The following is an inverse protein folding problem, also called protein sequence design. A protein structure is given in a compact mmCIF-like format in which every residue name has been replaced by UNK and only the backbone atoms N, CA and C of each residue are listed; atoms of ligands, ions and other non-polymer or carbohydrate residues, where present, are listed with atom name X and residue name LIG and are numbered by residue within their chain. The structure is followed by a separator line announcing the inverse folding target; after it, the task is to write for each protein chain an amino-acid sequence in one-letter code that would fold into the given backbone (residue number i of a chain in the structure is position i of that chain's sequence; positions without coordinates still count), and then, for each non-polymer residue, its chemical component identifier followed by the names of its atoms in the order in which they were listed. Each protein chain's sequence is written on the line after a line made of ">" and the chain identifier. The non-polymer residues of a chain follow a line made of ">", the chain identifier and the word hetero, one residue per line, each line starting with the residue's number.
data_IF_715151717587
#
_entry.id   IF_715151717587
#
_cell.length_a   1.000
_cell.length_b   1.000
_cell.length_c   1.000
_cell.angle_alpha   90.00
_cell.angle_beta   90.00
_cell.angle_gamma   90.00
#
_symmetry.space_group_name_H-M   'P 1'
#
loop_
_entity.id
_entity.type
_entity.pdbx_description
1 polymer ?
#
# COMPACT_ATOMS: atom_id res chain seq x y z
N UNK A 1 1.61 -17.33 -16.70
CA UNK A 1 2.02 -17.65 -15.61
C UNK A 1 1.77 -16.31 -14.80
N UNK A 2 0.45 -16.41 -14.01
CA UNK A 2 0.62 -16.11 -12.72
C UNK A 2 1.42 -14.75 -12.38
N UNK A 3 0.88 -13.51 -12.26
CA UNK A 3 1.49 -12.46 -11.12
C UNK A 3 1.96 -13.11 -10.02
N UNK A 4 0.83 -13.94 -9.46
CA UNK A 4 1.33 -15.04 -8.01
C UNK A 4 2.82 -15.50 -7.87
N UNK A 5 2.66 -16.11 -9.45
CA UNK A 5 4.43 -16.59 -9.87
C UNK A 5 5.43 -15.65 -9.74
N UNK A 6 5.22 -14.46 -10.23
CA UNK A 6 6.09 -13.41 -10.11
C UNK A 6 6.38 -12.73 -8.97
N UNK A 7 5.07 -12.23 -7.97
CA UNK A 7 5.31 -12.39 -6.41
C UNK A 7 5.93 -12.95 -5.63
N UNK A 8 6.18 -14.38 -5.86
CA UNK A 8 7.32 -15.45 -5.23
C UNK A 8 8.48 -15.60 -6.10
N UNK A 9 8.65 -14.98 -6.89
CA UNK A 9 9.97 -15.05 -8.26
C UNK A 9 11.05 -14.04 -7.33
N UNK A 10 12.34 -15.24 -7.78
CA UNK A 10 13.79 -13.91 -7.42
C UNK A 10 13.26 -13.11 -8.49
N UNK A 11 13.12 -12.52 -9.09
CA UNK A 11 13.02 -11.38 -9.65
C UNK A 11 12.68 -10.34 -8.96
N UNK A 12 11.36 -10.76 -8.53
CA UNK A 12 10.33 -9.89 -7.54
C UNK A 12 11.00 -9.12 -6.28
N UNK A 13 11.81 -10.11 -5.56
CA UNK A 13 12.92 -9.81 -4.80
C UNK A 13 13.56 -9.27 -4.86
N UNK A 14 14.50 -9.43 -6.27
CA UNK A 14 15.75 -8.32 -6.64
C UNK A 14 15.10 -6.85 -6.39
N UNK A 15 13.69 -6.53 -7.08
CA UNK A 15 13.26 -5.15 -7.48
C UNK A 15 12.53 -4.86 -6.02
N UNK A 16 12.38 -5.50 -5.13
CA UNK A 16 12.22 -5.03 -3.63
C UNK A 16 13.54 -4.50 -3.35
N UNK A 17 14.64 -5.35 -3.07
CA UNK A 17 15.60 -4.60 -2.71
C UNK A 17 16.00 -3.54 -3.75
N UNK A 18 16.31 -3.81 -4.97
CA UNK A 18 16.88 -2.47 -5.47
C UNK A 18 15.95 -1.27 -4.98
N UNK A 19 14.45 -1.33 -4.88
CA UNK A 19 13.80 0.22 -4.16
C UNK A 19 14.45 0.09 -2.69
N UNK A 20 14.51 -0.96 -2.09
CA UNK A 20 14.56 -1.10 -0.68
C UNK A 20 16.49 0.02 -0.43
N UNK A 21 17.20 -0.23 -1.31
CA UNK A 21 18.79 0.16 -1.86
C UNK A 21 18.64 1.96 -2.23
N UNK A 22 17.50 2.40 -2.42
CA UNK A 22 17.81 4.13 -3.00
C UNK A 22 17.32 4.77 -1.86
N UNK A 23 18.18 5.67 -1.68
CA UNK A 23 18.58 6.72 -0.73
C UNK A 23 17.38 7.05 -0.15
N UNK A 24 16.65 7.60 -0.83
CA UNK A 24 14.65 7.64 -0.76
C UNK A 24 13.89 7.04 0.23
N UNK A 25 14.22 5.82 0.02
CA UNK A 25 13.29 4.96 0.42
C UNK A 25 13.98 4.60 2.06
N UNK A 26 15.57 4.47 2.02
CA UNK A 26 16.44 4.86 3.93
C UNK A 26 16.24 5.57 3.75
N UNK A 27 15.99 6.99 3.40
CA UNK A 27 15.59 8.70 4.13
C UNK A 27 13.88 8.04 5.01
N UNK A 28 13.21 7.80 4.35
CA UNK A 28 11.84 7.23 4.55
C UNK A 28 11.52 6.64 5.80
N UNK A 29 12.65 5.45 5.80
CA UNK A 29 13.00 4.74 7.19
C UNK A 29 13.31 5.23 8.13
N UNK A 30 14.23 5.95 7.99
CA UNK A 30 15.05 7.01 9.21
C UNK A 30 14.25 7.50 9.68
N UNK A 31 13.43 8.41 8.91
CA UNK A 31 12.25 9.23 8.99
C UNK A 31 11.19 8.90 10.24
N UNK A 32 10.85 7.32 9.76
CA UNK A 32 9.56 7.31 10.52
C UNK A 32 9.97 6.50 11.77
N UNK A 33 11.77 6.22 11.78
CA UNK A 33 12.48 5.61 12.91
C UNK A 33 12.66 6.83 13.95
N UNK A 34 13.14 8.11 13.62
CA UNK A 34 13.10 9.24 14.27
C UNK A 34 11.78 9.91 14.87
N UNK A 35 10.98 9.10 14.34
CA UNK A 35 9.50 9.70 15.07
C UNK A 35 8.60 8.77 15.47
N UNK A 36 9.99 7.69 16.31
CA UNK A 36 9.81 6.83 17.12
C UNK A 36 8.41 6.17 16.43
N UNK A 37 8.43 6.00 14.87
CA UNK A 37 7.58 4.37 14.36
C UNK A 37 8.40 3.33 13.84
N UNK A 38 9.10 2.28 14.65
CA UNK A 38 9.54 1.49 13.77
C UNK A 38 8.53 0.38 12.65
N UNK A 39 9.12 0.83 11.75
CA UNK A 39 8.34 0.13 10.30
C UNK A 39 7.74 -1.62 10.84
N UNK A 40 8.43 -2.68 11.05
CA UNK A 40 7.75 -3.35 12.05
C UNK A 40 7.01 -3.54 12.90
N UNK A 41 6.93 -2.15 14.21
CA UNK A 41 5.58 -1.94 15.05
C UNK A 41 4.89 -1.66 13.92
N UNK A 42 4.74 -0.52 13.18
CA UNK A 42 3.98 -0.15 12.05
C UNK A 42 3.09 -1.69 11.33
N UNK A 43 3.84 -2.22 10.89
CA UNK A 43 2.94 -3.84 10.46
C UNK A 43 2.83 -4.71 11.46
N UNK A 44 2.89 -4.72 12.74
CA UNK A 44 2.44 -5.66 13.27
C UNK A 44 1.11 -4.98 14.05
N UNK A 45 1.51 -3.24 14.60
CA UNK A 45 -0.19 -2.82 14.88
C UNK A 45 -0.69 -2.97 13.66
N UNK A 46 -0.61 -2.83 12.49
CA UNK A 46 -1.66 -3.32 11.21
C UNK A 46 -2.03 -4.72 11.45
N UNK A 47 -1.21 -5.80 11.60
CA UNK A 47 -1.46 -7.13 11.45
C UNK A 47 -2.00 -7.20 12.79
N UNK A 48 -2.31 -7.23 13.83
CA UNK A 48 -3.03 -6.78 15.14
C UNK A 48 -4.13 -6.35 15.24
N UNK A 49 -4.57 -5.36 14.81
CA UNK A 49 -5.74 -4.24 14.93
C UNK A 49 -6.30 -4.78 13.12
N UNK A 50 -5.86 -5.07 12.22
CA UNK A 50 -6.77 -5.10 11.06
C UNK A 50 -7.98 -6.89 11.12
N UNK A 51 -6.93 -7.70 12.19
CA UNK A 51 -7.57 -9.15 12.09
C UNK A 51 -8.80 -9.74 11.32
N UNK A 52 -8.11 -9.37 10.08
CA UNK A 52 -9.18 -9.82 9.18
C UNK A 52 -9.93 -10.81 9.06
N UNK A 53 -11.10 -11.28 8.88
CA UNK A 53 -11.82 -12.23 8.53
C UNK A 53 -11.01 -13.22 7.34
N UNK A 54 -10.88 -14.04 8.00
CA UNK A 54 -9.67 -14.92 6.96
C UNK A 54 -10.79 -15.11 5.59
N UNK A 55 -9.59 -14.64 4.23
CA UNK A 55 -10.30 -14.58 3.02
C UNK A 55 -11.23 -16.16 2.96
N UNK A 56 -12.42 -15.75 2.30
CA UNK A 56 -13.43 -16.28 2.10
C UNK A 56 -13.25 -16.47 0.81
N UNK A 57 -12.34 -17.71 0.03
CA UNK A 57 -12.71 -17.53 -1.83
C UNK A 57 -13.81 -18.43 -2.14
N UNK A 58 -14.40 -17.28 -2.39
CA UNK A 58 -15.58 -17.01 -3.43
C UNK A 58 -15.45 -18.59 -4.45
N UNK A 59 -16.01 -19.27 -4.82
CA UNK A 59 -15.78 -20.33 -5.82
C UNK A 59 -15.08 -20.10 -7.23
N UNK A 60 -14.00 -20.17 -7.59
CA UNK A 60 -13.53 -19.97 -8.64
C UNK A 60 -14.12 -19.21 -9.83
N UNK A 61 -14.51 -17.85 -9.50
CA UNK A 61 -14.90 -16.84 -10.92
C UNK A 61 -13.16 -17.20 -11.74
N UNK A 62 -13.13 -18.04 -12.46
CA UNK A 62 -11.78 -17.84 -13.40
C UNK A 62 -12.81 -16.43 -14.33
N UNK A 63 -11.88 -15.10 -13.68
CA UNK A 63 -11.77 -13.91 -14.09
C UNK A 63 -10.87 -14.66 -15.61
N UNK A 64 -11.88 -14.57 -16.90
CA UNK A 64 -11.49 -14.47 -18.09
C UNK A 64 -11.05 -13.61 -18.53
N UNK A 65 -10.79 -12.04 -17.57
CA UNK A 65 -9.96 -11.20 -17.88
C UNK A 65 -8.90 -10.69 -17.46
N UNK A 66 -7.92 -12.09 -16.43
CA UNK A 66 -6.69 -11.42 -16.02
C UNK A 66 -6.46 -10.71 -14.63
N UNK A 67 -5.16 -10.67 -14.50
CA UNK A 67 -5.43 -9.98 -13.18
C UNK A 67 -5.40 -8.50 -12.31
N UNK A 68 -5.85 -7.57 -13.92
CA UNK A 68 -7.26 -6.54 -13.38
C UNK A 68 -8.43 -6.81 -12.83
N UNK A 69 -9.03 -7.66 -13.17
CA UNK A 69 -10.49 -8.27 -12.88
C UNK A 69 -10.14 -9.00 -11.63
N UNK A 70 -9.22 -9.50 -11.36
CA UNK A 70 -9.27 -10.47 -10.28
C UNK A 70 -9.29 -9.15 -9.07
N UNK A 71 -8.37 -8.26 -9.22
CA UNK A 71 -8.24 -7.35 -8.65
C UNK A 71 -9.04 -6.51 -8.18
N UNK A 72 -10.05 -5.92 -9.08
CA UNK A 72 -11.24 -5.51 -9.54
C UNK A 72 -11.96 -5.98 -8.34
N UNK A 73 -12.13 -6.95 -8.75
CA UNK A 73 -13.32 -7.80 -7.82
C UNK A 73 -13.38 -8.30 -6.52
N UNK A 74 -11.45 -8.41 -6.21
CA UNK A 74 -10.85 -8.74 -4.91
C UNK A 74 -11.44 -7.33 -4.16
N UNK A 75 -10.74 -5.78 -4.85
CA UNK A 75 -11.08 -4.86 -4.22
C UNK A 75 -12.37 -4.60 -3.95
N UNK A 76 -13.12 -4.92 -4.88
CA UNK A 76 -14.75 -4.60 -5.27
C UNK A 76 -15.28 -5.09 -3.84
N UNK A 77 -15.22 -6.28 -3.60
CA UNK A 77 -15.78 -7.25 -2.34
C UNK A 77 -15.29 -6.93 -1.15
N UNK A 78 -14.38 -5.51 -0.57
CA UNK A 78 -13.33 -4.67 0.50
C UNK A 78 -14.80 -4.50 1.06
N UNK A 79 -15.60 -4.21 2.53
CA UNK A 79 -15.92 -3.45 3.22
C UNK A 79 -15.49 -1.97 3.01
N UNK A 80 -15.76 -1.21 1.90
CA UNK A 80 -15.08 0.18 2.16
C UNK A 80 -15.65 0.96 3.06
N UNK A 81 -16.82 0.87 3.14
CA UNK A 81 -17.47 1.69 4.62
C UNK A 81 -17.33 1.08 6.08
N UNK A 82 -17.32 -0.27 6.25
CA UNK A 82 -16.74 -0.42 7.25
C UNK A 82 -14.80 0.13 7.44
N UNK A 83 -13.99 0.00 6.66
CA UNK A 83 -12.95 0.66 6.45
C UNK A 83 -12.78 1.91 6.76
N UNK A 84 -13.49 2.62 6.14
CA UNK A 84 -13.63 4.43 6.63
C UNK A 84 -14.06 4.69 7.94
N UNK A 85 -14.74 3.83 8.46
CA UNK A 85 -15.39 3.47 10.00
C UNK A 85 -14.54 3.64 10.84
N UNK A 86 -13.32 2.27 10.69
CA UNK A 86 -12.78 2.03 11.49
C UNK A 86 -11.38 2.70 11.20
N UNK A 87 -10.97 3.56 10.54
CA UNK A 87 -10.08 4.61 10.45
C UNK A 87 -10.62 5.85 11.17
N UNK A 88 -11.56 6.25 10.84
CA UNK A 88 -11.98 7.56 11.38
C UNK A 88 -11.77 6.97 12.87
N UNK A 89 -12.44 6.19 13.37
CA UNK A 89 -12.75 5.59 15.23
C UNK A 89 -11.41 5.62 15.61
N UNK A 90 -10.29 4.75 14.50
CA UNK A 90 -8.98 4.87 15.38
C UNK A 90 -8.35 6.07 15.35
N UNK A 91 -8.32 7.17 13.95
CA UNK A 91 -7.77 8.48 14.62
C UNK A 91 -8.74 9.47 15.52
N UNK A 92 -9.38 9.32 16.14
CA UNK A 92 -10.35 9.64 17.00
C UNK A 92 -10.19 9.17 18.67
N UNK A 93 -9.80 7.89 18.41
CA UNK A 93 -9.97 7.17 20.09
C UNK A 93 -8.19 6.79 19.93
N UNK A 94 -7.61 6.38 19.04
CA UNK A 94 -6.13 6.07 18.89
C UNK A 94 -4.87 7.01 18.85
N UNK A 95 -4.16 7.37 19.77
CA UNK A 95 -3.26 8.51 19.53
C UNK A 95 -2.50 8.10 19.26
N UNK A 96 -1.46 7.12 19.32
CA UNK A 96 -0.24 6.62 18.44
C UNK A 96 -0.61 6.45 16.98
N UNK A 97 -1.86 6.06 16.33
CA UNK A 97 -2.57 5.79 15.35
C UNK A 97 -2.35 7.05 14.67
N UNK A 98 -3.19 8.10 15.00
CA UNK A 98 -3.21 9.59 15.15
C UNK A 98 -1.52 10.55 14.41
N UNK A 99 -0.95 10.07 15.63
CA UNK A 99 0.35 10.55 15.38
C UNK A 99 1.05 9.73 14.66
N UNK A 100 1.01 8.64 13.26
CA UNK A 100 1.55 7.93 13.04
C UNK A 100 0.94 8.81 11.58
N UNK A 101 -0.33 8.66 11.24
CA UNK A 101 -1.22 9.42 10.08
C UNK A 101 -1.19 10.51 10.02
N UNK A 102 -0.57 11.60 10.97
CA UNK A 102 -0.12 13.40 10.89
C UNK A 102 1.40 12.92 10.95
N UNK A 103 2.19 12.13 10.73
CA UNK A 103 3.72 12.07 10.42
C UNK A 103 3.89 11.55 8.97
N UNK A 104 3.10 10.53 8.78
CA UNK A 104 2.99 10.26 6.74
C UNK A 104 2.49 11.14 6.34
N UNK A 105 1.30 12.26 6.98
CA UNK A 105 0.77 13.01 6.23
C UNK A 105 1.54 14.52 5.59
N UNK A 106 2.60 14.32 6.75
CA UNK A 106 3.81 15.86 7.20
C UNK A 106 3.66 15.76 5.25
N UNK A 107 4.45 17.53 5.50
CA UNK A 107 4.93 18.01 4.27
C UNK A 107 6.38 17.32 3.77
N UNK A 108 7.25 17.17 5.23
CA UNK A 108 8.42 16.42 4.95
C UNK A 108 8.68 14.91 4.29
N UNK A 109 7.73 14.04 5.31
CA UNK A 109 7.13 12.50 4.29
C UNK A 109 7.05 12.64 2.86
N UNK A 110 5.86 13.77 2.22
CA UNK A 110 5.56 14.14 1.46
C UNK A 110 6.47 14.20 0.05
N UNK A 111 7.59 14.78 0.43
CA UNK A 111 8.44 15.21 -0.26
C UNK A 111 9.65 14.01 -0.65
N UNK A 112 9.66 13.65 0.34
CA UNK A 112 10.57 12.16 0.43
C UNK A 112 9.94 11.27 -0.49
N UNK A 113 8.62 11.16 -0.67
CA UNK A 113 8.17 10.55 -1.34
C UNK A 113 7.71 10.74 -2.92
N UNK A 114 7.64 12.03 -3.05
CA UNK A 114 7.59 12.48 -4.20
C UNK A 114 9.25 12.41 -4.99
N UNK A 115 10.45 12.19 -4.16
CA UNK A 115 11.37 12.04 -4.83
C UNK A 115 11.53 10.55 -5.17
N UNK A 116 11.08 9.65 -4.26
CA UNK A 116 10.88 8.31 -4.27
C UNK A 116 10.12 7.82 -6.02
N UNK A 117 8.83 8.52 -6.09
CA UNK A 117 8.06 8.36 -7.51
C UNK A 117 8.54 8.89 -8.20
N UNK A 118 9.92 9.73 -8.22
CA UNK A 118 10.35 10.37 -9.83
C UNK A 118 11.68 9.37 -9.91
N UNK A 119 12.16 8.38 -9.08
CA UNK A 119 12.96 7.50 -8.99
C UNK A 119 12.66 6.84 -10.15
N UNK A 120 13.65 6.54 -11.13
CA UNK A 120 13.57 5.58 -12.32
C UNK A 120 13.42 4.27 -11.84
N UNK A 121 13.75 3.41 -10.33
CA UNK A 121 13.58 2.43 -10.29
C UNK A 121 12.02 2.19 -9.76
N UNK A 122 11.27 2.73 -8.85
CA UNK A 122 10.24 3.24 -8.69
C UNK A 122 9.70 2.77 -10.01
N UNK A 123 10.03 4.05 -11.17
CA UNK A 123 8.52 3.95 -12.06
C UNK A 123 8.76 2.63 -12.74
N UNK A 124 9.90 1.96 -13.38
CA UNK A 124 10.32 0.44 -13.86
C UNK A 124 9.88 -0.43 -12.57
N UNK A 125 9.38 -0.37 -11.56
CA UNK A 125 8.47 -1.30 -10.94
C UNK A 125 7.47 -1.37 -10.82
N UNK A 126 6.68 0.23 -11.12
CA UNK A 126 5.24 0.70 -11.19
C UNK A 126 5.02 -0.12 -12.65
N UNK A 127 5.82 0.12 -13.95
CA UNK A 127 5.56 -0.54 -15.17
C UNK A 127 5.87 -1.87 -15.08
N UNK A 128 6.65 -2.73 -14.23
CA UNK A 128 6.81 -4.04 -14.51
C UNK A 128 5.07 -4.53 -14.06
N UNK A 129 4.20 -4.10 -12.59
CA UNK A 129 3.19 -4.10 -12.18
C UNK A 129 2.10 -3.79 -13.14
N UNK A 130 2.23 -3.03 -14.13
CA UNK A 130 1.25 -2.81 -14.97
C UNK A 130 1.54 -3.97 -15.94
N UNK A 131 2.83 -3.94 -16.43
CA UNK A 131 2.48 -5.67 -17.35
C UNK A 131 1.95 -6.57 -17.08
N UNK A 132 1.90 -6.83 -15.66
CA UNK A 132 1.42 -8.14 -15.49
C UNK A 132 -0.82 -7.45 -14.95
N UNK A 133 -0.78 -6.74 -15.39
CA UNK A 133 -2.07 -6.29 -15.16
C UNK A 133 -2.85 -5.52 -13.86
N UNK A 134 -1.71 -4.90 -13.25
CA UNK A 134 -2.01 -3.88 -12.11
C UNK A 134 -2.94 -2.71 -12.36
N UNK A 135 -3.72 -2.72 -12.20
CA UNK A 135 -4.35 -0.89 -12.82
C UNK A 135 -3.82 -0.14 -11.30
N UNK A 136 -3.15 0.74 -11.61
CA UNK A 136 -2.75 1.75 -10.32
C UNK A 136 -3.78 2.91 -10.27
N UNK A 137 -4.33 3.07 -11.22
CA UNK A 137 -5.19 4.25 -11.34
C UNK A 137 -6.35 3.84 -10.28
N UNK A 138 -6.83 2.42 -10.46
CA UNK A 138 -7.72 1.81 -10.05
C UNK A 138 -7.73 1.83 -8.64
N UNK A 139 -6.33 1.27 -8.33
CA UNK A 139 -5.80 0.97 -7.13
C UNK A 139 -6.15 2.50 -6.20
N UNK A 140 -5.83 3.61 -6.48
CA UNK A 140 -5.39 4.73 -6.46
C UNK A 140 -7.06 5.35 -6.05
N UNK A 141 -7.75 5.05 -6.58
CA UNK A 141 -9.37 5.28 -6.51
C UNK A 141 -9.49 4.98 -5.48
N UNK A 142 -9.91 3.70 -4.86
CA UNK A 142 -9.97 3.21 -3.96
C UNK A 142 -9.28 3.38 -2.45
N UNK A 143 -7.86 3.61 -2.75
CA UNK A 143 -7.42 4.56 -1.57
C UNK A 143 -7.90 5.97 -1.53
N UNK A 144 -7.95 6.53 -2.36
CA UNK A 144 -8.93 7.91 -1.92
C UNK A 144 -10.25 7.65 -1.37
N UNK A 145 -10.91 7.03 -1.70
CA UNK A 145 -12.27 6.65 -1.09
C UNK A 145 -11.94 5.93 0.24
N UNK A 146 -11.28 5.65 0.85
CA UNK A 146 -10.65 4.85 1.59
C UNK A 146 -10.32 5.98 3.35
N UNK A 147 -9.24 6.66 2.13
CA UNK A 147 -8.75 8.03 2.55
C UNK A 147 -9.14 9.06 3.04
N UNK A 148 -10.71 9.56 2.14
CA UNK A 148 -10.25 10.39 1.61
C UNK A 148 -9.97 11.74 2.21
N UNK A 149 -10.16 12.49 3.34
CA UNK A 149 -9.57 13.56 4.15
C UNK A 149 -7.34 13.51 3.53
N UNK A 150 -6.79 12.36 3.37
CA UNK A 150 -5.24 12.66 2.85
C UNK A 150 -5.29 11.88 2.34
N UNK A 151 -4.16 12.35 1.26
CA UNK A 151 -3.62 12.22 -0.48
C UNK A 151 -2.88 11.00 0.02
N UNK A 152 -3.78 9.93 -0.45
CA UNK A 152 -2.87 8.53 -0.63
C UNK A 152 -1.95 8.73 -1.27
N UNK A 153 -0.32 8.54 -0.59
CA UNK A 153 1.33 8.42 -0.94
C UNK A 153 1.58 8.39 -2.06
N UNK A 154 0.64 6.89 -2.50
CA UNK A 154 1.24 6.27 -3.79
C UNK A 154 0.69 6.52 -5.24
N UNK A 155 -0.27 7.33 -5.02
CA UNK A 155 -1.33 8.20 -5.69
C UNK A 155 -1.26 9.65 -6.04
N UNK A 156 0.10 9.69 -6.33
CA UNK A 156 0.52 11.48 -6.33
C UNK A 156 1.41 11.26 -7.86
#
# INVERSE_FOLDING_TARGET
>A
MRFVGFLISPKFKEIIWDIEDTEEFQEAYAFLEEKGYDLRLVIDAINSDLNLPPFQPKPNERYENGVSAFLAAAMGSLPIDDMKTLFKNKLENNAEFRGLVEVVSSSEFKDILKRMLRNAKFSEFKNTFESYGVDFEFVCEILKEVFTDYDPIFCV
#
